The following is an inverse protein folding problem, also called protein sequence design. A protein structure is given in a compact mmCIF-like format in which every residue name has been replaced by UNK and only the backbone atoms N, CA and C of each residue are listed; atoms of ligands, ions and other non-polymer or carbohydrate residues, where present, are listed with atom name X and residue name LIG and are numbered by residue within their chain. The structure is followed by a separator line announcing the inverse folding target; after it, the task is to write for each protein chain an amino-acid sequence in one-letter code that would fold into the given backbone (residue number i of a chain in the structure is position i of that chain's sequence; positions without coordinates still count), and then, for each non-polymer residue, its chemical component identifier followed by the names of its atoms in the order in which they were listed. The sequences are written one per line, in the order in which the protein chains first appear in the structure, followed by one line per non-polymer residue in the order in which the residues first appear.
data_IF_922842175050
#
_entry.id   IF_922842175050
#
_cell.length_a   1.000
_cell.length_b   1.000
_cell.length_c   1.000
_cell.angle_alpha   90.00
_cell.angle_beta   90.00
_cell.angle_gamma   90.00
#
_symmetry.space_group_name_H-M   'P 1'
#
loop_
_entity.id
_entity.type
_entity.pdbx_description
1 polymer ?
#
# COMPACT_ATOMS: atom_id res chain seq x y z
N UNK A 1 -28.06 -11.72 -17.19
CA UNK A 1 -28.61 -12.58 -16.56
C UNK A 1 -29.16 -11.77 -15.23
N UNK A 2 -30.30 -11.99 -14.59
CA UNK A 2 -30.75 -11.69 -12.95
C UNK A 2 -30.23 -12.25 -12.04
N UNK A 3 -29.63 -11.81 -11.09
CA UNK A 3 -28.42 -12.31 -9.86
C UNK A 3 -29.78 -13.02 -9.47
N UNK A 4 -28.98 -14.58 -9.10
CA UNK A 4 -29.52 -15.01 -7.77
C UNK A 4 -30.27 -14.14 -6.64
N UNK A 5 -31.64 -14.83 -5.90
CA UNK A 5 -31.48 -14.03 -4.67
C UNK A 5 -30.58 -14.86 -3.78
N UNK A 6 -29.43 -14.24 -2.97
CA UNK A 6 -29.17 -13.99 -1.76
C UNK A 6 -28.72 -13.07 -0.97
N UNK A 7 -28.39 -13.22 0.24
CA UNK A 7 -28.19 -12.22 1.65
C UNK A 7 -26.93 -11.39 1.51
N UNK A 8 -25.66 -12.48 0.49
CA UNK A 8 -24.66 -11.12 0.13
C UNK A 8 -24.06 -12.36 -1.18
N UNK A 9 -23.01 -11.39 -1.75
CA UNK A 9 -22.69 -12.04 -3.05
C UNK A 9 -21.36 -11.93 -2.76
N UNK A 10 -20.48 -13.28 -3.72
CA UNK A 10 -18.82 -12.93 -3.16
C UNK A 10 -18.65 -13.42 -4.84
N UNK A 11 -17.80 -12.22 -5.73
CA UNK A 11 -17.75 -12.22 -6.75
C UNK A 11 -16.42 -12.35 -6.95
N UNK A 12 -15.52 -13.21 -7.93
CA UNK A 12 -14.31 -13.79 -8.18
C UNK A 12 -13.91 -12.99 -10.04
N UNK A 13 -13.04 -12.07 -9.85
CA UNK A 13 -12.91 -11.23 -10.78
C UNK A 13 -10.86 -11.14 -11.24
N UNK A 14 -10.90 -10.80 -12.32
CA UNK A 14 -8.80 -10.93 -12.54
C UNK A 14 -8.78 -10.86 -14.11
N UNK A 15 -7.74 -11.48 -13.98
CA UNK A 15 -6.87 -10.88 -15.61
C UNK A 15 -7.05 -12.72 -15.54
N UNK A 16 -7.42 -12.93 -17.25
CA UNK A 16 -7.04 -14.17 -17.99
C UNK A 16 -5.40 -14.25 -17.78
N UNK A 17 -4.93 -15.58 -18.09
CA UNK A 17 -3.45 -15.97 -18.02
C UNK A 17 -2.97 -15.49 -19.04
N UNK A 18 -1.39 -15.16 -18.67
CA UNK A 18 -0.64 -14.31 -20.00
C UNK A 18 0.95 -14.58 -19.39
N UNK A 19 1.44 -14.52 -20.59
CA UNK A 19 3.00 -14.46 -19.75
C UNK A 19 3.88 -13.30 -20.84
N UNK A 20 4.99 -13.15 -20.47
CA UNK A 20 5.71 -12.09 -21.20
C UNK A 20 5.30 -10.74 -21.79
N UNK A 21 5.02 -10.54 -23.08
CA UNK A 21 4.91 -9.33 -24.16
C UNK A 21 3.28 -9.77 -23.90
N UNK A 22 2.85 -10.79 -24.10
CA UNK A 22 1.04 -11.15 -24.27
C UNK A 22 0.79 -10.50 -22.94
N UNK A 23 1.43 -10.19 -21.98
CA UNK A 23 0.96 -9.59 -20.88
C UNK A 23 1.11 -7.98 -20.68
N UNK A 24 1.52 -7.51 -22.03
CA UNK A 24 2.06 -6.39 -22.03
C UNK A 24 0.52 -5.06 -22.27
N UNK A 25 0.65 -4.38 -21.07
CA UNK A 25 -0.81 -3.69 -21.30
C UNK A 25 -0.51 -2.25 -20.40
N UNK A 26 -0.65 -1.27 -21.34
CA UNK A 26 -0.49 0.18 -20.29
C UNK A 26 -1.36 0.36 -19.33
N UNK A 27 -2.63 0.24 -19.53
CA UNK A 27 -3.91 0.28 -18.80
C UNK A 27 -4.27 -0.72 -18.51
N UNK A 28 -4.15 -1.94 -17.69
CA UNK A 28 -4.80 -3.60 -17.58
C UNK A 28 -5.81 -3.09 -16.71
N UNK A 29 -7.06 -3.25 -17.05
CA UNK A 29 -9.01 -3.06 -16.23
C UNK A 29 -9.18 -4.60 -16.60
N UNK A 30 -10.09 -4.99 -15.39
CA UNK A 30 -11.25 -6.12 -15.40
C UNK A 30 -11.89 -5.92 -16.63
N UNK A 31 -11.75 -7.14 -17.58
CA UNK A 31 -12.81 -7.67 -18.77
C UNK A 31 -14.45 -6.67 -18.32
N UNK A 32 -14.68 -6.25 -19.64
CA UNK A 32 -16.04 -5.73 -19.38
C UNK A 32 -17.38 -6.21 -19.03
N UNK A 33 -17.39 -7.59 -19.27
CA UNK A 33 -18.35 -8.62 -18.77
C UNK A 33 -18.21 -8.83 -17.03
N UNK A 34 -17.17 -9.40 -16.39
CA UNK A 34 -17.07 -8.93 -15.44
C UNK A 34 -17.05 -7.87 -14.88
N UNK A 35 -16.82 -6.71 -15.26
CA UNK A 35 -17.35 -4.95 -14.39
C UNK A 35 -18.82 -5.17 -14.33
N UNK A 36 -19.77 -5.87 -15.54
CA UNK A 36 -21.39 -5.62 -15.95
C UNK A 36 -21.81 -6.79 -14.81
N UNK A 37 -21.18 -7.71 -14.33
CA UNK A 37 -21.61 -8.68 -13.34
C UNK A 37 -21.23 -7.89 -11.90
N UNK A 38 -20.70 -7.44 -11.70
CA UNK A 38 -20.21 -6.15 -10.55
C UNK A 38 -21.06 -5.51 -9.85
N UNK A 39 -21.60 -4.58 -11.42
CA UNK A 39 -22.82 -3.59 -11.23
C UNK A 39 -24.86 -4.51 -11.39
N UNK A 40 -24.59 -5.87 -11.88
CA UNK A 40 -25.60 -6.41 -11.83
C UNK A 40 -25.94 -7.08 -10.10
N UNK A 41 -24.80 -6.97 -9.96
CA UNK A 41 -25.05 -7.60 -8.19
C UNK A 41 -25.63 -6.55 -7.04
N UNK A 42 -24.74 -5.16 -7.73
CA UNK A 42 -25.08 -4.30 -6.62
C UNK A 42 -25.85 -3.29 -7.16
N UNK A 43 -26.37 -3.75 -8.07
CA UNK A 43 -28.16 -3.34 -8.92
C UNK A 43 -28.98 -4.30 -7.59
N UNK A 44 -28.20 -5.23 -6.82
CA UNK A 44 -29.49 -6.00 -6.10
C UNK A 44 -29.71 -4.92 -4.33
N UNK A 45 -29.07 -4.25 -4.19
CA UNK A 45 -28.75 -3.45 -2.60
C UNK A 45 -27.96 -4.24 -1.72
N UNK A 46 -27.84 -5.97 -2.06
CA UNK A 46 -27.10 -6.92 -1.34
C UNK A 46 -25.73 -6.56 -0.95
N UNK A 47 -24.87 -6.49 0.08
CA UNK A 47 -23.44 -6.71 -0.28
C UNK A 47 -22.51 -7.52 -1.27
N UNK A 48 -21.95 -6.88 -1.58
CA UNK A 48 -20.89 -7.68 -2.74
C UNK A 48 -19.38 -7.09 -2.17
N UNK A 49 -18.59 -8.58 -2.10
CA UNK A 49 -17.93 -8.97 -1.65
C UNK A 49 -16.71 -9.29 -3.17
N UNK A 50 -15.69 -8.43 -3.67
CA UNK A 50 -14.93 -8.57 -5.20
C UNK A 50 -13.94 -9.67 -4.42
N UNK A 51 -13.78 -10.28 -5.25
CA UNK A 51 -12.50 -11.17 -5.21
C UNK A 51 -11.47 -11.04 -6.20
N UNK A 52 -10.51 -10.31 -6.14
CA UNK A 52 -9.14 -10.13 -7.19
C UNK A 52 -8.25 -11.16 -7.29
N UNK A 53 -8.49 -11.26 -8.54
CA UNK A 53 -7.38 -12.66 -8.80
C UNK A 53 -6.17 -12.21 -9.95
N UNK A 54 -5.86 -11.50 -9.94
CA UNK A 54 -4.70 -11.06 -10.52
C UNK A 54 -2.99 -10.59 -10.43
N UNK A 55 -2.14 -10.67 -10.74
CA UNK A 55 -0.14 -10.64 -10.82
C UNK A 55 -0.42 -9.15 -10.51
N UNK A 56 -0.74 -8.10 -10.64
CA UNK A 56 -0.47 -7.12 -10.61
C UNK A 56 -1.91 -6.23 -10.70
N UNK A 57 -1.87 -4.68 -10.12
CA UNK A 57 -3.00 -4.13 -10.21
C UNK A 57 -3.64 -3.59 -11.22
N UNK A 58 -4.88 -3.92 -10.93
CA UNK A 58 -6.23 -3.84 -12.45
C UNK A 58 -7.16 -2.57 -12.24
N UNK A 59 -7.38 -1.94 -12.77
CA UNK A 59 -8.26 -0.97 -12.97
C UNK A 59 -10.03 -1.79 -12.64
N UNK A 60 -10.17 -1.46 -11.51
CA UNK A 60 -11.40 -2.47 -10.84
C UNK A 60 -12.52 -1.89 -11.93
N UNK A 61 -13.03 -0.72 -11.86
CA UNK A 61 -14.04 0.28 -12.11
C UNK A 61 -14.91 0.17 -11.10
N UNK A 62 -15.75 1.79 -11.17
CA UNK A 62 -16.34 2.47 -10.03
C UNK A 62 -17.41 2.03 -9.18
N UNK A 63 -17.74 0.80 -9.97
CA UNK A 63 -18.97 -0.36 -9.14
C UNK A 63 -18.26 -0.93 -8.11
N UNK A 64 -16.97 -1.85 -8.56
CA UNK A 64 -15.80 -2.42 -7.85
C UNK A 64 -15.42 -1.73 -6.67
N UNK A 65 -15.49 -0.51 -7.16
CA UNK A 65 -14.44 0.26 -6.20
C UNK A 65 -15.44 0.89 -4.80
N UNK A 66 -16.72 0.65 -5.38
CA UNK A 66 -17.76 0.81 -4.15
C UNK A 66 -18.33 -0.56 -3.96
N UNK A 67 -18.02 -1.99 -3.76
CA UNK A 67 -18.38 -2.38 -3.53
C UNK A 67 -18.21 -2.86 -1.86
N UNK A 68 -18.75 -3.58 -1.06
CA UNK A 68 -18.99 -3.82 0.21
C UNK A 68 -17.30 -4.24 0.76
N UNK A 69 -16.77 -4.87 0.24
CA UNK A 69 -15.19 -5.53 0.44
C UNK A 69 -14.79 -5.38 -1.04
N UNK A 70 -13.49 -5.64 -0.98
CA UNK A 70 -12.47 -6.32 -1.73
C UNK A 70 -11.22 -6.02 -1.00
N UNK A 71 -11.14 -8.08 -1.25
CA UNK A 71 -10.14 -8.72 -1.21
C UNK A 71 -8.96 -9.03 -2.45
N UNK A 72 -7.91 -8.37 -2.31
CA UNK A 72 -6.88 -8.85 -3.43
C UNK A 72 -6.03 -10.43 -2.44
N UNK A 73 -6.51 -11.09 -3.78
CA UNK A 73 -6.52 -12.60 -3.67
C UNK A 73 -4.55 -12.75 -4.48
N UNK A 74 -4.72 -11.62 -5.16
CA UNK A 74 -2.86 -12.16 -6.21
C UNK A 74 -2.94 -13.66 -6.94
N UNK A 75 -1.91 -14.07 -7.44
CA UNK A 75 -2.10 -15.28 -7.99
C UNK A 75 -2.01 -16.35 -7.49
N UNK A 76 -2.86 -16.58 -6.34
CA UNK A 76 -2.72 -18.03 -5.57
C UNK A 76 -2.70 -19.39 -5.78
N UNK A 77 -1.91 -20.02 -5.67
CA UNK A 77 -2.24 -21.80 -6.31
C UNK A 77 -3.30 -22.43 -5.68
N UNK A 78 -2.87 -23.87 -5.95
CA UNK A 78 -4.39 -24.64 -5.34
C UNK A 78 -5.10 -24.41 -4.39
N UNK A 79 -4.56 -24.14 -3.44
CA UNK A 79 -5.38 -24.19 -1.62
C UNK A 79 -5.84 -22.45 -2.04
N UNK A 80 -5.70 -21.48 -2.81
CA UNK A 80 -6.31 -20.17 -3.10
C UNK A 80 -7.67 -20.19 -2.55
N UNK A 81 -8.71 -20.93 -2.70
CA UNK A 81 -10.17 -20.98 -2.84
C UNK A 81 -10.46 -21.02 -0.87
N UNK A 82 -9.87 -22.27 -0.66
CA UNK A 82 -9.94 -22.67 0.99
C UNK A 82 -9.10 -21.14 1.90
N UNK A 83 -8.31 -20.49 1.31
CA UNK A 83 -7.52 -19.01 2.03
C UNK A 83 -8.48 -17.98 1.68
N UNK A 84 -8.92 -17.45 0.56
CA UNK A 84 -10.15 -16.91 0.48
C UNK A 84 -11.49 -16.39 1.46
N UNK A 85 -11.86 -18.39 1.50
CA UNK A 85 -13.15 -18.37 1.93
C UNK A 85 -12.76 -18.29 3.22
N UNK A 86 -11.50 -18.88 4.15
CA UNK A 86 -11.00 -18.33 5.51
C UNK A 86 -10.85 -16.88 6.31
N UNK A 87 -10.54 -16.28 5.03
CA UNK A 87 -10.68 -14.42 4.64
C UNK A 87 -12.36 -14.11 4.92
N UNK A 88 -12.84 -14.93 4.19
CA UNK A 88 -14.21 -13.83 3.62
C UNK A 88 -14.56 -14.40 5.02
N UNK A 89 -14.62 -15.46 5.69
CA UNK A 89 -15.52 -16.25 6.81
C UNK A 89 -14.86 -15.66 8.17
N UNK A 90 -13.82 -14.96 8.11
CA UNK A 90 -13.06 -14.41 9.31
C UNK A 90 -12.29 -15.68 9.95
N UNK A 91 -12.07 -16.66 9.62
CA UNK A 91 -11.53 -17.73 10.22
C UNK A 91 -9.86 -17.04 10.36
N UNK A 92 -9.10 -16.80 9.09
CA UNK A 92 -8.42 -15.89 9.00
C UNK A 92 -8.13 -14.12 9.38
N UNK A 93 -7.34 -13.98 9.75
CA UNK A 93 -7.51 -11.94 9.73
C UNK A 93 -6.59 -11.82 8.55
N UNK A 94 -7.00 -10.74 8.15
CA UNK A 94 -6.11 -10.44 6.49
C UNK A 94 -5.29 -9.55 7.43
N UNK A 95 -3.86 -9.35 6.91
CA UNK A 95 -2.95 -8.94 7.65
C UNK A 95 -1.70 -8.11 6.70
N UNK A 96 -2.64 -8.32 5.31
CA UNK A 96 -1.48 -8.08 3.86
C UNK A 96 -1.50 -6.67 3.57
N UNK A 97 -0.21 -5.99 3.44
CA UNK A 97 0.07 -4.48 3.02
C UNK A 97 0.44 -4.29 1.27
N UNK A 98 -0.42 -3.66 0.41
CA UNK A 98 -0.29 -3.36 -0.80
C UNK A 98 1.41 -3.25 -0.84
N UNK A 99 2.37 -3.65 -1.38
CA UNK A 99 3.63 -3.43 -2.24
C UNK A 99 3.70 -2.43 -2.89
N UNK A 100 2.72 -2.26 -3.56
CA UNK A 100 2.27 -0.90 -4.71
C UNK A 100 1.20 -0.45 -4.39
N UNK A 101 1.09 0.82 -5.24
CA UNK A 101 -0.13 1.16 -5.12
C UNK A 101 -1.17 0.86 -5.94
N UNK A 102 -2.91 0.93 -5.66
CA UNK A 102 -3.62 0.80 -6.41
C UNK A 102 -4.51 1.26 -7.15
N UNK A 103 -4.19 1.67 -8.71
CA UNK A 103 -5.01 2.50 -9.42
C UNK A 103 -6.67 2.69 -9.06
N UNK A 104 -7.00 3.69 -9.07
CA UNK A 104 -8.22 4.69 -9.21
C UNK A 104 -8.85 4.65 -10.79
N UNK A 105 -10.38 3.88 -11.03
CA UNK A 105 -11.16 4.46 -12.74
C UNK A 105 -11.54 5.77 -12.58
N UNK A 106 -11.52 6.37 -11.14
CA UNK A 106 -12.31 7.80 -10.95
C UNK A 106 -11.45 8.77 -10.94
N UNK A 107 -9.92 8.29 -11.14
CA UNK A 107 -8.54 9.51 -11.59
C UNK A 107 -8.93 9.83 -12.67
N UNK A 108 -9.54 9.08 -13.79
CA UNK A 108 -8.92 8.77 -15.20
C UNK A 108 -10.57 9.66 -16.16
N UNK A 109 -10.92 10.93 -15.43
CA UNK A 109 -11.31 11.54 -16.74
C UNK A 109 -10.32 12.41 -16.90
N UNK A 110 -9.54 12.09 -18.25
CA UNK A 110 -7.92 12.32 -18.77
C UNK A 110 -6.83 12.43 -17.92
N UNK A 111 -6.81 11.77 -17.00
CA UNK A 111 -5.95 11.21 -16.14
C UNK A 111 -4.45 10.23 -16.60
N UNK A 112 -4.47 10.36 -17.81
CA UNK A 112 -3.44 9.70 -17.94
C UNK A 112 -2.32 10.51 -18.87
N UNK A 113 -0.56 10.16 -18.44
CA UNK A 113 0.31 11.01 -18.83
C UNK A 113 0.09 11.70 -20.35
N UNK A 114 -0.71 11.38 -20.97
CA UNK A 114 -0.84 11.77 -22.75
C UNK A 114 -2.42 12.28 -23.07
N UNK A 115 -3.57 12.33 -21.87
CA UNK A 115 -4.64 12.63 -22.78
C UNK A 115 -5.34 11.40 -23.28
N UNK A 116 -4.60 10.23 -22.90
CA UNK A 116 -5.64 8.46 -23.41
C UNK A 116 -6.23 8.28 -21.76
N UNK A 117 -5.98 6.90 -21.58
CA UNK A 117 -6.90 5.77 -20.72
C UNK A 117 -6.22 6.07 -19.74
N UNK A 118 -6.85 5.43 -18.29
CA UNK A 118 -6.33 5.60 -17.23
C UNK A 118 -5.23 4.70 -17.13
N UNK A 119 -4.10 4.65 -16.96
CA UNK A 119 -2.74 3.49 -16.58
C UNK A 119 -2.99 3.42 -15.12
N UNK A 120 -2.40 2.06 -15.01
CA UNK A 120 -2.22 1.58 -13.44
C UNK A 120 -1.00 2.69 -13.21
N UNK A 121 0.06 3.24 -13.90
CA UNK A 121 0.99 3.38 -13.79
C UNK A 121 0.71 5.39 -13.84
N UNK A 122 -0.54 5.73 -14.18
CA UNK A 122 -0.78 6.81 -14.53
C UNK A 122 -1.09 7.29 -12.45
N UNK A 123 -1.50 6.49 -11.66
CA UNK A 123 -1.48 6.37 -10.49
C UNK A 123 -0.05 6.46 -9.44
N UNK A 124 0.57 6.14 -9.92
CA UNK A 124 2.42 6.18 -9.48
C UNK A 124 2.79 7.75 -9.44
N UNK A 125 3.34 7.90 -8.51
CA UNK A 125 3.85 9.23 -8.59
C UNK A 125 4.79 9.34 -9.59
N UNK A 126 4.19 10.80 -10.76
CA UNK A 126 5.56 11.17 -11.78
C UNK A 126 6.58 11.47 -11.09
N UNK A 127 6.64 12.02 -9.85
CA UNK A 127 7.96 12.32 -9.51
C UNK A 127 8.09 11.60 -7.76
N UNK A 128 8.84 11.10 -7.80
CA UNK A 128 9.07 10.44 -6.77
C UNK A 128 8.92 11.08 -5.66
N UNK A 129 9.17 12.54 -5.38
CA UNK A 129 8.58 13.17 -4.44
C UNK A 129 7.18 13.89 -4.22
N UNK A 130 6.37 12.91 -4.59
CA UNK A 130 4.49 12.80 -5.03
C UNK A 130 3.98 12.18 -3.60
N UNK A 131 3.16 12.89 -2.65
CA UNK A 131 2.26 12.05 -2.07
C UNK A 131 0.79 12.04 -2.56
N UNK A 132 0.17 11.06 -2.18
CA UNK A 132 -1.56 10.85 -2.68
C UNK A 132 -2.06 11.99 -2.05
N UNK A 133 -2.95 12.43 -3.14
CA UNK A 133 -3.91 13.75 -2.87
C UNK A 133 -2.99 15.07 -3.10
N UNK A 134 -1.45 14.96 -3.37
CA UNK A 134 -0.83 16.72 -3.63
C UNK A 134 -0.52 16.37 -5.28
N UNK A 135 -1.14 17.73 -5.41
CA UNK A 135 -0.77 17.23 -7.39
C UNK A 135 0.27 18.56 -7.89
N UNK A 136 0.75 18.11 -8.47
CA UNK A 136 1.80 19.02 -9.09
C UNK A 136 0.53 20.32 -10.20
N UNK A 137 0.87 21.05 -10.20
CA UNK A 137 -0.12 22.20 -10.98
C UNK A 137 -0.43 21.99 -12.38
N UNK A 138 -0.05 21.09 -12.72
CA UNK A 138 -0.34 20.07 -14.02
C UNK A 138 -1.62 19.55 -14.28
N UNK A 139 -1.97 19.22 -13.28
CA UNK A 139 -3.89 19.02 -13.41
C UNK A 139 -4.23 17.05 -13.09
N UNK A 140 -2.56 17.10 -12.81
CA UNK A 140 -2.51 15.40 -12.77
C UNK A 140 -1.78 14.92 -11.28
N UNK A 141 -3.08 15.17 -9.86
CA UNK A 141 -3.13 14.58 -8.66
C UNK A 141 -2.80 12.81 -8.24
N UNK A 142 -1.73 12.84 -8.25
CA UNK A 142 -1.31 11.29 -7.39
C UNK A 142 -2.64 11.05 -6.59
N UNK A 143 -3.44 10.01 -6.80
CA UNK A 143 -4.60 9.77 -6.55
C UNK A 143 -5.12 8.47 -6.31
N UNK A 144 -4.22 7.47 -5.98
CA UNK A 144 -4.55 6.27 -6.02
C UNK A 144 -5.97 5.59 -5.28
N UNK A 145 -6.56 4.91 -6.05
CA UNK A 145 -7.55 4.10 -5.22
C UNK A 145 -6.81 3.29 -3.69
N UNK A 146 -5.94 2.60 -3.78
CA UNK A 146 -5.27 2.30 -2.32
C UNK A 146 -3.94 2.82 -2.64
N UNK A 147 -3.02 3.36 -1.92
CA UNK A 147 -1.75 3.28 -2.19
C UNK A 147 -1.08 2.49 -1.17
N UNK A 148 0.46 3.07 -1.49
CA UNK A 148 1.57 1.90 -0.70
C UNK A 148 1.47 1.16 0.53
N UNK A 149 1.58 0.18 0.89
CA UNK A 149 1.18 0.15 2.42
C UNK A 149 -0.09 -0.18 2.56
N UNK A 150 -1.10 0.06 1.91
CA UNK A 150 -2.85 -0.20 2.56
C UNK A 150 -3.09 -1.49 2.93
N UNK A 151 -3.99 -1.83 3.53
CA UNK A 151 -4.60 -3.07 3.86
C UNK A 151 -5.09 -3.05 4.94
N UNK A 152 -6.59 -3.71 5.04
CA UNK A 152 -6.91 -3.43 6.88
C UNK A 152 -7.23 -5.07 7.36
N UNK A 153 -7.12 -4.82 8.52
CA UNK A 153 -7.49 -5.99 9.54
C UNK A 153 -8.79 -5.74 9.69
N UNK A 154 -9.03 -7.34 10.73
CA UNK A 154 -10.81 -7.96 11.24
C UNK A 154 -10.46 -6.94 12.67
N UNK A 155 -9.27 -6.24 13.01
CA UNK A 155 -9.03 -6.03 14.50
C UNK A 155 -8.37 -4.56 13.93
N UNK A 156 -8.24 -3.84 15.48
CA UNK A 156 -7.53 -2.32 15.32
C UNK A 156 -6.80 -2.39 16.17
N UNK A 157 -5.36 -1.58 15.33
CA UNK A 157 -4.07 -1.79 16.21
C UNK A 157 -3.58 -0.13 16.70
N UNK A 158 -2.63 0.08 17.47
CA UNK A 158 -2.51 1.90 17.51
C UNK A 158 -0.87 1.55 17.58
N UNK A 159 -0.02 1.99 17.02
CA UNK A 159 1.17 2.55 17.69
C UNK A 159 1.59 3.62 19.06
N UNK A 160 2.55 3.44 19.45
CA UNK A 160 2.71 4.05 20.59
C UNK A 160 4.55 4.56 21.17
N UNK A 161 5.07 5.41 21.66
CA UNK A 161 6.07 5.01 22.61
C UNK A 161 6.99 5.32 21.54
N UNK A 162 7.31 5.58 19.89
CA UNK A 162 8.07 5.89 19.22
C UNK A 162 8.91 6.25 19.31
N UNK A 163 10.37 6.21 20.08
CA UNK A 163 11.82 6.32 20.11
C UNK A 163 12.84 5.94 18.81
N UNK A 164 14.04 6.49 18.68
CA UNK A 164 14.60 6.34 17.71
C UNK A 164 16.39 5.90 18.31
N UNK A 165 17.66 5.45 17.85
CA UNK A 165 18.70 5.87 18.18
C UNK A 165 19.31 6.85 17.98
N UNK A 166 19.27 8.14 18.58
CA UNK A 166 19.41 9.74 18.48
C UNK A 166 20.67 10.11 17.38
N UNK A 167 21.48 9.26 17.43
CA UNK A 167 23.10 9.51 16.80
C UNK A 167 23.59 8.58 16.06
N UNK A 168 24.09 8.61 14.83
CA UNK A 168 24.17 7.57 14.19
C UNK A 168 25.03 7.90 13.23
N UNK A 169 26.52 6.88 12.67
CA UNK A 169 27.68 6.97 11.84
C UNK A 169 26.86 6.77 10.42
N UNK A 170 27.43 7.49 9.19
CA UNK A 170 26.88 6.88 7.92
C UNK A 170 27.55 5.49 7.79
N UNK A 171 27.48 4.79 8.11
CA UNK A 171 28.03 3.25 8.17
C UNK A 171 27.04 2.53 9.18
N UNK A 172 26.47 2.93 10.47
CA UNK A 172 25.89 2.40 11.63
C UNK A 172 24.52 1.97 10.93
N UNK A 173 24.01 1.57 12.26
CA UNK A 173 22.73 0.96 12.06
C UNK A 173 21.61 1.37 12.90
N UNK A 174 20.67 2.12 12.48
CA UNK A 174 19.44 3.12 13.35
C UNK A 174 18.73 1.84 13.77
N UNK A 175 18.25 2.10 15.06
CA UNK A 175 17.40 1.38 15.64
C UNK A 175 16.11 1.98 16.13
N UNK A 176 14.99 1.63 15.52
CA UNK A 176 13.22 1.98 16.17
C UNK A 176 12.86 1.38 16.80
N UNK A 177 12.12 1.86 18.01
CA UNK A 177 11.54 1.06 19.25
C UNK A 177 10.42 1.56 18.93
N UNK A 178 8.87 0.93 19.30
CA UNK A 178 7.96 1.34 19.48
C UNK A 178 6.85 0.21 20.08
N UNK A 179 5.78 0.77 20.68
CA UNK A 179 4.66 -0.53 21.54
C UNK A 179 3.38 -0.46 20.27
N UNK A 180 3.22 -1.57 19.96
CA UNK A 180 2.01 -1.62 18.87
C UNK A 180 0.68 -2.49 20.08
N UNK A 181 -0.17 -1.95 20.14
CA UNK A 181 -1.60 -2.29 20.86
C UNK A 181 -2.70 -2.62 19.80
N UNK A 182 -3.54 -4.37 20.18
CA UNK A 182 -4.16 -4.48 19.57
C UNK A 182 -5.90 -4.20 20.13
N UNK A 183 -5.94 -2.63 19.81
CA UNK A 183 -7.25 -1.94 20.32
C UNK A 183 -8.43 -2.63 19.99
N UNK A 184 -8.93 -3.60 19.00
CA UNK A 184 -10.22 -4.47 18.92
C UNK A 184 -10.22 -5.80 19.82
N UNK A 185 -11.21 -6.16 19.79
CA UNK A 185 -11.80 -7.39 20.15
C UNK A 185 -11.73 -8.77 19.95
N UNK A 186 -10.56 -8.81 18.78
CA UNK A 186 -10.19 -10.20 18.01
C UNK A 186 -8.48 -10.03 18.33
N UNK A 187 -8.04 -11.71 17.92
CA UNK A 187 -6.60 -11.66 18.19
C UNK A 187 -6.33 -11.00 16.60
N UNK A 188 -4.90 -10.38 16.30
CA UNK A 188 -4.87 -10.54 14.66
C UNK A 188 -3.37 -10.04 14.53
N UNK A 189 -2.78 -9.46 13.07
CA UNK A 189 -1.38 -9.14 12.97
C UNK A 189 -1.15 -7.93 12.53
N UNK A 190 -0.75 -7.03 12.97
CA UNK A 190 -0.22 -6.23 12.01
C UNK A 190 0.78 -5.98 11.53
N UNK A 191 1.43 -5.64 10.64
CA UNK A 191 2.14 -5.21 9.70
C UNK A 191 2.63 -3.43 9.37
N UNK A 192 3.54 -3.31 10.18
CA UNK A 192 4.13 -2.21 10.77
C UNK A 192 5.61 -1.81 9.96
N UNK A 193 5.77 -0.88 8.78
CA UNK A 193 6.47 -0.06 8.32
C UNK A 193 6.71 0.71 8.97
N UNK A 194 8.09 1.07 8.89
CA UNK A 194 9.04 2.03 9.35
C UNK A 194 9.74 3.25 7.64
N UNK A 195 9.16 4.11 8.29
CA UNK A 195 10.20 4.95 7.34
C UNK A 195 11.18 6.00 7.68
N UNK A 196 11.99 6.79 6.64
CA UNK A 196 12.50 7.38 6.94
C UNK A 196 12.16 9.25 6.16
N UNK A 197 12.28 10.13 6.78
CA UNK A 197 12.56 11.49 5.69
C UNK A 197 13.06 12.13 6.05
N UNK A 198 13.96 12.67 5.14
CA UNK A 198 15.32 13.74 5.30
C UNK A 198 14.40 15.24 4.71
N UNK A 199 13.99 16.13 5.77
CA UNK A 199 13.82 17.05 5.68
C UNK A 199 14.39 18.07 4.76
N UNK A 200 16.23 17.97 4.77
CA UNK A 200 17.07 19.31 3.93
C UNK A 200 18.08 18.11 3.34
N UNK A 201 18.19 17.93 2.11
CA UNK A 201 19.15 17.36 1.07
C UNK A 201 19.58 17.99 0.24
N UNK A 202 20.70 17.31 -0.38
CA UNK A 202 21.12 18.51 -1.86
C UNK A 202 20.51 17.88 -2.74
N UNK A 203 19.66 17.08 -2.73
CA UNK A 203 19.14 16.62 -3.89
C UNK A 203 17.74 16.35 -3.72
N UNK A 204 17.25 16.32 -4.53
CA UNK A 204 15.56 15.98 -4.44
C UNK A 204 15.37 13.73 -4.37
N UNK A 205 14.77 14.34 -2.92
CA UNK A 205 14.84 12.65 -2.10
C UNK A 205 13.28 12.61 -2.04
N UNK A 206 13.05 11.13 -2.33
CA UNK A 206 11.53 10.68 -1.82
C UNK A 206 11.08 11.40 -0.42
N UNK A 207 9.66 12.07 -0.35
CA UNK A 207 9.13 12.31 0.96
C UNK A 207 9.38 11.13 2.31
N UNK A 208 8.71 10.21 1.97
CA UNK A 208 9.55 9.46 2.54
C UNK A 208 10.01 7.80 2.38
N UNK A 209 10.69 6.98 2.37
CA UNK A 209 11.38 6.22 2.41
C UNK A 209 11.04 5.00 3.77
N UNK A 210 10.93 3.97 2.74
CA UNK A 210 10.35 2.02 3.50
C UNK A 210 11.53 2.10 3.96
N UNK A 211 12.19 2.01 5.43
CA UNK A 211 13.54 1.46 5.83
C UNK A 211 13.34 0.20 6.22
N UNK A 212 12.54 -0.45 6.69
CA UNK A 212 11.83 -1.71 7.52
C UNK A 212 10.39 -2.17 7.90
N UNK A 213 10.28 -2.97 8.21
CA UNK A 213 8.69 -3.33 8.54
C UNK A 213 9.04 -4.56 9.91
N UNK A 214 8.04 -4.60 10.98
CA UNK A 214 7.82 -5.58 11.81
C UNK A 214 6.14 -6.07 11.43
N UNK A 215 5.87 -7.82 11.48
CA UNK A 215 4.63 -8.30 11.84
C UNK A 215 5.07 -8.84 13.09
N UNK A 216 3.48 -8.46 13.82
CA UNK A 216 3.43 -8.16 15.35
C UNK A 216 1.67 -8.77 15.29
N UNK A 217 1.83 -10.31 16.05
CA UNK A 217 0.69 -11.10 16.23
C UNK A 217 0.42 -10.22 17.73
N UNK A 218 -0.81 -10.41 18.01
CA UNK A 218 -0.87 -9.98 19.55
C UNK A 218 -2.79 -10.28 19.78
N UNK A 219 -2.85 -10.86 20.46
CA UNK A 219 -4.66 -10.94 21.12
C UNK A 219 -5.02 -10.32 21.35
N UNK A 220 -6.77 -9.56 21.71
CA UNK A 220 -7.39 -8.72 21.77
C UNK A 220 -7.24 -8.29 22.85
N UNK A 221 -7.04 -6.60 22.87
CA UNK A 221 -6.08 -5.53 24.41
C UNK A 221 -4.70 -5.73 24.45
N UNK A 222 -3.79 -7.01 23.44
CA UNK A 222 -2.07 -7.51 24.06
C UNK A 222 -1.86 -6.02 23.00
N UNK A 223 -0.82 -5.92 23.92
CA UNK A 223 0.61 -4.68 23.49
C UNK A 223 1.73 -5.45 23.19
N UNK A 224 2.51 -5.17 22.52
CA UNK A 224 4.09 -5.87 22.27
C UNK A 224 4.74 -4.02 21.61
N UNK A 225 5.99 -4.48 22.83
CA UNK A 225 7.10 -3.48 22.23
C UNK A 225 8.31 -3.94 21.40
N UNK A 226 8.07 -3.44 20.20
CA UNK A 226 9.10 -4.07 19.03
C UNK A 226 10.19 -3.17 18.16
N UNK A 227 11.34 -3.85 18.13
CA UNK A 227 12.28 -3.10 17.29
C UNK A 227 12.28 -3.58 15.72
N UNK A 228 13.06 -2.04 14.92
CA UNK A 228 13.14 -2.27 13.98
C UNK A 228 14.64 -1.55 13.53
N UNK A 229 15.56 -2.67 13.01
CA UNK A 229 16.96 -1.77 12.85
C UNK A 229 17.05 -1.96 11.38
N UNK A 230 17.66 -1.01 11.02
CA UNK A 230 17.87 -0.49 9.72
C UNK A 230 19.51 -0.19 9.07
N UNK A 231 20.14 -0.46 8.36
CA UNK A 231 21.48 0.28 8.23
C UNK A 231 21.60 1.49 7.36
N UNK A 232 22.04 2.57 7.68
CA UNK A 232 21.91 4.12 7.36
C UNK A 232 22.17 4.08 5.66
N UNK A 233 22.82 3.52 5.25
CA UNK A 233 23.37 3.26 3.82
C UNK A 233 21.94 2.87 3.34
N UNK A 234 20.82 2.77 3.65
CA UNK A 234 19.77 2.64 2.65
C UNK A 234 19.27 3.95 2.50
N UNK A 235 19.43 5.12 2.90
CA UNK A 235 19.24 6.81 2.75
C UNK A 235 20.10 7.39 1.89
N UNK A 236 21.47 6.35 1.21
CA UNK A 236 21.93 7.21 0.19
C UNK A 236 21.41 7.46 -0.86
N UNK A 237 21.90 8.27 -1.25
CA UNK A 237 22.00 8.90 -2.90
C UNK A 237 23.03 9.30 -3.57
N UNK A 238 22.84 9.27 -4.69
CA UNK A 238 23.81 9.48 -5.73
C UNK A 238 23.34 11.20 -6.22
N UNK A 239 24.91 11.91 -6.28
CA UNK A 239 24.76 12.74 -6.12
C UNK A 239 25.66 13.49 -7.65
N UNK A 240 24.85 14.49 -8.37
CA UNK A 240 25.24 14.97 -9.80
C UNK A 240 24.61 14.43 -10.63
N UNK A 241 24.94 14.89 -11.65
CA UNK A 241 23.80 14.83 -12.95
C UNK A 241 23.81 13.57 -13.75
N UNK A 242 22.65 13.45 -14.64
CA UNK A 242 22.67 12.03 -15.40
C UNK A 242 23.63 11.11 -15.50
N UNK A 243 24.82 11.67 -15.24
CA UNK A 243 26.08 10.92 -15.77
C UNK A 243 27.08 10.53 -14.60
N UNK A 244 26.63 10.62 -13.63
CA UNK A 244 27.36 10.40 -12.26
C UNK A 244 27.13 9.28 -11.85
N UNK A 245 28.22 9.11 -11.99
CA UNK A 245 28.57 6.86 -11.39
C UNK A 245 28.96 7.10 -10.02
N UNK A 246 28.85 7.47 -9.49
CA UNK A 246 29.73 7.51 -8.14
C UNK A 246 28.68 6.64 -7.10
N UNK A 247 29.14 5.93 -6.16
CA UNK A 247 28.24 4.78 -5.09
C UNK A 247 27.16 5.99 -4.30
N UNK A 248 26.41 5.06 -3.86
CA UNK A 248 25.14 6.57 -3.10
C UNK A 248 25.94 6.79 -1.76
N UNK A 249 25.95 8.05 -1.59
CA UNK A 249 26.59 8.52 -0.19
C UNK A 249 25.64 8.97 1.06
N UNK A 250 25.48 8.91 1.86
CA UNK A 250 24.23 9.22 3.40
C UNK A 250 25.46 10.53 3.44
N UNK A 251 24.17 11.72 3.27
CA UNK A 251 24.54 12.97 3.89
C UNK A 251 24.41 12.97 5.32
N UNK A 252 25.57 13.66 6.08
CA UNK A 252 25.12 14.14 7.22
C UNK A 252 23.91 15.22 7.47
N UNK A 253 23.39 15.09 8.42
CA UNK A 253 22.19 15.92 8.86
C UNK A 253 21.19 15.55 9.80
N UNK A 254 20.15 15.91 9.50
CA UNK A 254 19.04 15.66 10.93
C UNK A 254 18.15 14.54 9.81
N UNK A 255 17.18 13.44 10.32
CA UNK A 255 16.32 12.47 9.88
C UNK A 255 15.11 12.19 10.89
N UNK A 256 14.25 11.97 10.54
CA UNK A 256 12.74 11.76 10.97
C UNK A 256 12.44 10.35 10.69
N UNK A 257 12.60 9.35 11.74
CA UNK A 257 11.62 8.27 11.69
C UNK A 257 10.14 8.45 12.01
N UNK A 258 9.26 7.90 11.08
CA UNK A 258 8.07 7.66 10.63
C UNK A 258 7.36 6.65 10.81
N UNK A 259 6.10 6.30 11.73
CA UNK A 259 5.01 5.28 11.72
C UNK A 259 3.83 5.93 10.84
N UNK A 260 3.30 4.97 10.18
CA UNK A 260 2.05 5.51 9.31
C UNK A 260 0.78 5.00 10.09
N UNK A 261 -0.33 5.81 9.68
CA UNK A 261 -1.74 5.24 10.34
C UNK A 261 -2.10 3.98 9.05
N UNK A 262 -1.49 2.80 9.65
CA UNK A 262 -2.20 1.56 8.76
C UNK A 262 -3.34 1.56 8.00
N UNK A 263 -4.30 2.01 8.36
CA UNK A 263 -5.58 1.28 8.62
C UNK A 263 -6.82 2.20 7.72
N UNK A 264 -6.21 4.03 7.26
CA UNK A 264 -6.93 4.71 6.68
C UNK A 264 -6.37 5.77 5.57
N UNK A 265 -5.04 5.85 5.72
CA UNK A 265 -4.29 6.46 5.36
C UNK A 265 -2.87 6.24 5.19
N UNK A 266 -2.30 5.64 4.55
CA UNK A 266 -1.19 5.13 4.83
C UNK A 266 0.33 6.36 4.83
N UNK A 267 -0.32 7.19 4.30
CA UNK A 267 1.02 8.68 4.63
C UNK A 267 0.21 9.47 5.74
N UNK A 268 -0.40 9.22 6.63
CA UNK A 268 -0.83 9.75 7.54
C UNK A 268 0.29 9.50 8.62
N UNK A 269 1.04 10.34 9.39
CA UNK A 269 2.23 10.01 10.08
C UNK A 269 1.31 10.34 11.99
N UNK A 270 1.08 8.88 11.77
CA UNK A 270 1.05 8.16 13.24
C UNK A 270 1.72 8.73 14.19
N UNK A 271 3.07 8.64 13.82
CA UNK A 271 4.00 9.46 15.26
C UNK A 271 5.47 9.55 14.32
N UNK A 272 6.16 9.95 15.27
CA UNK A 272 7.45 10.68 14.42
C UNK A 272 8.59 10.58 15.59
N UNK A 273 9.98 10.55 15.24
CA UNK A 273 10.99 11.00 16.13
C UNK A 273 12.52 11.15 15.31
N UNK A 274 13.00 12.64 15.37
CA UNK A 274 14.06 13.10 14.86
C UNK A 274 15.61 11.60 15.37
N UNK A 275 16.68 11.61 14.85
CA UNK A 275 17.77 11.23 14.68
C UNK A 275 18.82 11.87 14.24
N UNK A 276 19.93 11.60 14.33
CA UNK A 276 21.13 12.07 13.31
C UNK A 276 22.01 11.46 12.72
N UNK A 277 22.72 12.08 11.78
CA UNK A 277 23.64 11.31 10.64
C UNK A 277 24.83 12.02 10.97
N UNK A 278 26.22 11.18 11.19
CA UNK A 278 27.36 12.20 11.18
C UNK A 278 28.50 11.57 9.97
#
# INVERSE_FOLDING_TARGET
AAATPADAYVVAVGEKAYAEGLGDNPAPQLPPDQKAEIKTLEATGKPVIVVVIAGRPVGLGQDAENANGILMAYQGSTEAGQAVADAIFGKIDPSGKLPISWPSDAAAPGGDFNGGAPSPLGDQPKFFDQLPGTGSGQGHAYNPLYPFGFGLSYTTFTTTGLSVTPTVSRHGTATATFTVTNTGTRSGTDIVPVYVSQPVSSVVVPPQRLVGFTRVKLDASQSKTVQVSFPVSTLGETQGDINASGPPTVEPGSYVVQLNNNNAKPYDVAASAPFTIH
#
